data_IF_420506835568
#
_entry.id   IF_420506835568
#
_cell.length_a   1.000
_cell.length_b   1.000
_cell.length_c   1.000
_cell.angle_alpha   90.00
_cell.angle_beta   90.00
_cell.angle_gamma   90.00
#
_symmetry.space_group_name_H-M   'P 1'
#
loop_
_entity.id
_entity.type
_entity.pdbx_description
1 polymer ?
#
# COMPACT_ATOMS: atom_id res chain seq x y z
N UNK A 1 11.38 -29.99 -8.33
CA UNK A 1 10.48 -29.85 -9.34
C UNK A 1 10.35 -28.05 -8.77
N UNK A 2 9.79 -26.76 -9.45
CA UNK A 2 9.65 -25.57 -9.54
C UNK A 2 8.48 -25.66 -8.68
N UNK A 3 8.50 -24.75 -7.58
CA UNK A 3 7.47 -24.22 -7.06
C UNK A 3 6.25 -22.76 -7.56
N UNK A 4 5.65 -23.08 -7.95
CA UNK A 4 4.31 -22.20 -8.72
C UNK A 4 3.80 -21.61 -7.74
N UNK A 5 3.02 -20.50 -6.90
CA UNK A 5 2.57 -19.87 -5.97
C UNK A 5 1.93 -18.45 -6.54
N UNK A 6 0.54 -19.15 -7.03
CA UNK A 6 -0.79 -17.99 -7.07
C UNK A 6 -0.86 -17.16 -5.76
N UNK A 7 -0.51 -16.00 -5.91
CA UNK A 7 -1.33 -14.59 -4.78
C UNK A 7 -2.46 -14.36 -5.31
N UNK A 8 -3.49 -14.20 -4.45
CA UNK A 8 -4.75 -14.00 -4.39
C UNK A 8 -5.23 -12.65 -3.77
N UNK A 9 -5.19 -11.15 -4.24
CA UNK A 9 -5.59 -10.06 -3.69
C UNK A 9 -6.85 -9.81 -3.72
N UNK A 10 -7.68 -9.27 -2.50
CA UNK A 10 -9.15 -9.20 -2.73
C UNK A 10 -9.41 -8.18 -1.84
N UNK A 11 -8.45 -7.24 -0.71
CA UNK A 11 -8.82 -6.94 0.49
C UNK A 11 -9.76 -5.33 0.57
N UNK A 12 -9.75 -4.67 -1.03
CA UNK A 12 -10.48 -3.39 -1.00
C UNK A 12 -11.53 -3.45 -2.31
N UNK A 13 -10.84 -2.89 -3.27
CA UNK A 13 -11.68 -2.80 -4.41
C UNK A 13 -11.18 -2.98 -5.42
N UNK A 14 -10.03 -3.38 -5.51
CA UNK A 14 -9.20 -4.04 -6.72
C UNK A 14 -9.41 -5.73 -6.88
N UNK A 15 -9.56 -6.32 -7.33
CA UNK A 15 -9.92 -8.16 -8.22
C UNK A 15 -8.07 -8.07 -8.64
N UNK A 16 -7.13 -8.91 -7.75
CA UNK A 16 -5.70 -9.12 -8.42
C UNK A 16 -5.02 -10.82 -8.47
N UNK A 17 -4.57 -11.16 -8.90
CA UNK A 17 -3.95 -12.69 -9.53
C UNK A 17 -2.83 -12.46 -9.58
N UNK A 18 -2.00 -13.29 -9.38
CA UNK A 18 -0.28 -13.58 -9.67
C UNK A 18 0.30 -15.08 -9.18
N UNK A 19 1.14 -15.14 -10.71
CA UNK A 19 2.10 -16.71 -10.21
C UNK A 19 3.28 -15.93 -10.13
N UNK A 20 4.21 -16.68 -9.17
CA UNK A 20 5.39 -16.94 -8.94
C UNK A 20 5.77 -18.14 -9.28
N UNK A 21 7.31 -18.33 -10.11
CA UNK A 21 7.84 -19.55 -10.38
C UNK A 21 8.87 -19.62 -9.49
N UNK A 22 9.69 -20.35 -8.01
CA UNK A 22 10.45 -20.24 -7.39
C UNK A 22 10.97 -18.74 -6.81
N UNK A 23 10.04 -17.71 -6.77
CA UNK A 23 10.36 -16.50 -6.12
C UNK A 23 10.04 -15.28 -7.24
N UNK A 24 10.48 -15.61 -8.71
CA UNK A 24 9.79 -14.87 -9.92
C UNK A 24 8.81 -14.76 -10.36
N UNK A 25 8.54 -13.48 -10.60
CA UNK A 25 6.84 -13.51 -10.86
C UNK A 25 6.88 -12.97 -12.86
N UNK A 26 5.79 -14.49 -13.16
CA UNK A 26 5.60 -14.55 -13.97
C UNK A 26 4.60 -13.72 -14.68
N UNK A 27 3.36 -13.71 -13.55
CA UNK A 27 2.23 -12.91 -13.85
C UNK A 27 1.74 -12.35 -12.89
N UNK A 28 1.18 -10.79 -12.86
CA UNK A 28 0.03 -10.02 -12.51
C UNK A 28 -0.69 -9.67 -13.36
N UNK A 29 -1.75 -10.35 -12.55
CA UNK A 29 -3.51 -9.43 -13.28
C UNK A 29 -4.45 -8.39 -12.09
N UNK A 30 -4.88 -7.44 -12.48
CA UNK A 30 -5.25 -6.40 -11.92
C UNK A 30 -6.72 -6.11 -12.50
N UNK A 31 -7.77 -6.34 -11.69
CA UNK A 31 -9.32 -6.02 -12.34
C UNK A 31 -9.22 -4.76 -11.04
N UNK A 32 -9.28 -3.21 -12.01
CA UNK A 32 -9.72 -2.03 -11.07
C UNK A 32 -10.98 -2.17 -11.06
N UNK A 33 -11.70 -1.58 -10.03
CA UNK A 33 -13.31 -1.14 -10.13
C UNK A 33 -13.86 0.16 -10.41
N UNK A 34 -14.18 0.59 -11.28
CA UNK A 34 -13.92 2.07 -11.68
C UNK A 34 -15.25 2.60 -11.29
N UNK A 35 -16.21 2.15 -10.59
CA UNK A 35 -17.67 2.37 -10.06
C UNK A 35 -17.81 3.27 -8.96
N UNK A 36 -16.50 3.23 -8.45
CA UNK A 36 -16.31 3.51 -6.88
C UNK A 36 -15.97 4.71 -6.90
N UNK A 37 -15.31 5.66 -8.25
CA UNK A 37 -15.12 7.06 -8.41
C UNK A 37 -16.74 7.83 -8.31
N UNK A 38 -17.68 7.25 -8.86
CA UNK A 38 -19.21 7.84 -8.97
C UNK A 38 -19.29 7.90 -7.42
N UNK A 39 -18.99 7.30 -6.73
CA UNK A 39 -19.55 7.37 -4.79
C UNK A 39 -18.75 8.19 -4.51
N UNK A 40 -17.34 9.09 -4.72
CA UNK A 40 -16.41 9.17 -3.98
C UNK A 40 -15.59 8.72 -3.15
N UNK A 41 -15.36 7.34 -3.25
CA UNK A 41 -14.98 6.51 -2.14
C UNK A 41 -15.97 5.42 -2.67
N UNK A 42 -14.91 3.82 -1.84
CA UNK A 42 -14.81 2.59 -2.10
C UNK A 42 -16.33 2.52 -1.34
N UNK A 43 -17.64 1.75 -1.98
CA UNK A 43 -18.90 1.25 -1.12
C UNK A 43 -18.52 -0.50 -0.82
N UNK A 44 -18.68 -0.94 -0.08
CA UNK A 44 -17.89 -1.91 0.40
C UNK A 44 -18.80 -3.79 0.07
N UNK A 45 -19.93 -3.26 -0.43
CA UNK A 45 -21.24 -4.28 -1.34
C UNK A 45 -21.04 -4.54 -2.63
N UNK A 46 -20.67 -3.01 -3.40
CA UNK A 46 -20.32 -2.85 -4.58
C UNK A 46 -19.24 -3.33 -4.83
N UNK A 47 -18.03 -3.21 -4.01
CA UNK A 47 -16.64 -3.77 -3.85
C UNK A 47 -16.39 -5.60 -4.05
N UNK A 48 -17.21 -6.31 -3.01
CA UNK A 48 -17.14 -8.00 -3.19
C UNK A 48 -18.23 -8.75 -4.22
N UNK A 49 -19.24 -7.71 -4.58
CA UNK A 49 -19.91 -8.02 -6.22
C UNK A 49 -18.78 -8.32 -6.93
N UNK A 50 -18.16 -6.88 -7.18
CA UNK A 50 -17.48 -6.73 -8.38
C UNK A 50 -15.88 -8.05 -7.80
N UNK A 51 -15.55 -8.43 -7.23
CA UNK A 51 -15.02 -9.24 -6.50
C UNK A 51 -15.13 -10.75 -6.92
N UNK A 52 -16.51 -11.36 -6.62
CA UNK A 52 -17.10 -12.45 -6.91
C UNK A 52 -17.15 -12.79 -8.34
N UNK A 53 -17.35 -11.37 -9.71
CA UNK A 53 -17.66 -11.70 -10.58
C UNK A 53 -16.31 -11.64 -10.92
N UNK A 54 -15.13 -11.03 -10.97
CA UNK A 54 -13.68 -10.79 -11.17
C UNK A 54 -13.24 -12.12 -10.84
N UNK A 55 -12.81 -13.09 -10.36
CA UNK A 55 -12.16 -13.68 -9.32
C UNK A 55 -11.72 -14.47 -10.19
N UNK A 56 -12.69 -15.54 -10.96
CA UNK A 56 -12.46 -16.50 -11.85
C UNK A 56 -11.37 -16.19 -12.99
N UNK A 57 -12.22 -14.83 -13.66
CA UNK A 57 -11.68 -14.37 -15.02
C UNK A 57 -10.02 -13.59 -14.47
N UNK A 58 -10.11 -13.40 -13.64
CA UNK A 58 -8.19 -12.87 -13.39
C UNK A 58 -7.64 -13.84 -12.78
N UNK A 59 -8.23 -15.07 -12.14
CA UNK A 59 -7.22 -15.89 -12.07
C UNK A 59 -7.14 -16.96 -12.92
N UNK A 60 -7.71 -17.22 -13.86
CA UNK A 60 -8.00 -17.82 -15.40
C UNK A 60 -6.54 -16.92 -15.85
N UNK A 61 -6.57 -15.44 -16.01
CA UNK A 61 -5.65 -14.88 -17.08
C UNK A 61 -4.33 -14.95 -16.51
N UNK A 62 -4.20 -15.02 -15.20
CA UNK A 62 -3.10 -14.95 -14.28
C UNK A 62 -2.31 -16.18 -14.70
N UNK A 63 -2.98 -17.43 -14.62
CA UNK A 63 -2.68 -19.05 -15.09
C UNK A 63 -2.05 -18.33 -16.40
N UNK A 64 -3.03 -18.60 -17.51
CA UNK A 64 -2.72 -18.35 -19.32
C UNK A 64 -1.62 -17.15 -19.54
N UNK A 65 -1.27 -16.01 -18.59
CA UNK A 65 0.13 -15.42 -18.62
C UNK A 65 1.36 -15.87 -18.42
N UNK A 66 1.17 -16.51 -17.71
CA UNK A 66 2.20 -17.31 -16.52
C UNK A 66 2.83 -18.59 -17.27
N UNK A 67 1.62 -18.91 -18.31
CA UNK A 67 1.87 -20.66 -19.14
C UNK A 67 1.50 -21.24 -18.60
N UNK A 68 1.10 -21.89 -17.56
CA UNK A 68 0.89 -22.96 -16.65
C UNK A 68 -0.53 -23.09 -16.27
N UNK A 69 -0.96 -24.72 -16.35
CA UNK A 69 -2.15 -25.00 -15.50
C UNK A 69 -2.47 -24.89 -14.23
N UNK A 70 -3.68 -25.01 -13.30
CA UNK A 70 -4.22 -24.57 -12.75
C UNK A 70 -3.62 -26.23 -11.45
N UNK A 71 -3.36 -26.80 -12.19
CA UNK A 71 -2.83 -28.45 -11.73
C UNK A 71 -1.07 -28.26 -11.24
N UNK A 72 0.02 -27.35 -12.07
CA UNK A 72 0.72 -27.31 -11.93
C UNK A 72 1.46 -26.54 -10.85
N UNK A 73 0.11 -25.50 -9.82
CA UNK A 73 0.50 -24.97 -8.78
C UNK A 73 1.15 -25.52 -7.87
N UNK A 74 1.59 -25.38 -7.03
CA UNK A 74 2.51 -25.95 -5.08
C UNK A 74 1.58 -25.26 -4.46
N UNK A 75 0.73 -24.22 -4.35
CA UNK A 75 0.85 -23.70 -3.14
C UNK A 75 -0.35 -22.23 -3.56
N UNK A 76 -1.36 -22.17 -2.43
CA UNK A 76 -2.19 -20.67 -2.44
C UNK A 76 -1.78 -19.75 -1.98
N UNK A 77 -1.87 -18.47 -2.29
CA UNK A 77 -1.46 -17.20 -1.09
C UNK A 77 -2.54 -16.38 -1.52
N UNK A 78 -3.19 -16.76 -0.31
CA UNK A 78 -4.18 -15.20 -0.42
C UNK A 78 -4.25 -13.85 0.78
N UNK A 79 -4.78 -12.93 0.71
CA UNK A 79 -5.28 -11.90 1.62
C UNK A 79 -6.18 -12.30 2.86
N UNK A 80 -5.49 -12.47 3.85
CA UNK A 80 -6.74 -12.64 5.29
C UNK A 80 -7.22 -11.49 5.94
N UNK A 81 -6.31 -10.49 5.46
CA UNK A 81 -6.57 -8.68 6.40
C UNK A 81 -5.46 -8.21 6.28
N UNK A 82 -5.53 -6.80 6.59
CA UNK A 82 -6.63 -6.18 6.90
C UNK A 82 -7.41 -5.98 5.53
N UNK A 83 -8.96 -5.41 5.83
CA UNK A 83 -9.55 -4.74 4.62
C UNK A 83 -10.98 -5.15 4.71
N UNK A 84 -11.99 -5.21 3.81
CA UNK A 84 -13.36 -4.71 3.88
C UNK A 84 -13.68 -6.46 3.63
N UNK A 85 -14.59 -6.56 4.53
CA UNK A 85 -14.56 -8.41 5.32
C UNK A 85 -15.87 -8.85 3.93
N UNK A 86 -16.44 -8.51 3.14
CA UNK A 86 -17.45 -8.82 2.19
C UNK A 86 -16.01 -9.45 1.22
N UNK A 87 -14.87 -8.40 0.80
CA UNK A 87 -13.99 -8.79 -0.38
C UNK A 87 -13.22 -9.21 0.05
N UNK A 88 -12.91 -9.95 1.35
CA UNK A 88 -11.79 -11.09 2.12
C UNK A 88 -11.91 -11.84 2.03
N UNK A 89 -13.76 -12.31 1.99
CA UNK A 89 -14.34 -13.28 1.84
C UNK A 89 -14.55 -13.67 1.05
N UNK A 90 -14.60 -13.18 -0.04
CA UNK A 90 -14.55 -13.70 -1.84
C UNK A 90 -13.24 -14.16 -1.93
N UNK A 91 -11.88 -13.35 -1.80
CA UNK A 91 -10.92 -14.07 -2.41
C UNK A 91 -10.10 -15.44 -1.12
N UNK A 92 -10.64 -15.54 -0.06
CA UNK A 92 -10.63 -16.89 0.79
C UNK A 92 -11.35 -17.51 0.59
N UNK A 93 -12.62 -17.41 0.19
CA UNK A 93 -13.33 -18.67 0.07
C UNK A 93 -12.65 -19.25 -1.41
N UNK A 94 -12.85 -18.63 -2.30
CA UNK A 94 -12.03 -19.41 -3.20
C UNK A 94 -10.53 -19.45 -3.33
N UNK A 95 -9.63 -18.85 -2.45
CA UNK A 95 -8.57 -20.18 -2.37
C UNK A 95 -8.21 -21.20 -1.32
N UNK A 96 -9.87 -21.00 -0.66
CA UNK A 96 -9.65 -22.49 0.16
C UNK A 96 -10.65 -23.48 -1.03
N UNK A 97 -11.46 -22.56 -1.61
CA UNK A 97 -12.22 -23.79 -2.58
C UNK A 97 -10.69 -24.74 -3.85
N UNK A 98 -9.89 -23.97 -4.17
CA UNK A 98 -8.82 -23.93 -4.99
C UNK A 98 -7.90 -24.73 -4.47
N UNK A 99 -7.70 -24.82 -3.34
CA UNK A 99 -6.62 -25.61 -2.65
C UNK A 99 -6.90 -27.11 -2.25
N UNK A 100 -8.68 -26.89 -1.99
CA UNK A 100 -9.48 -28.19 -1.54
C UNK A 100 -9.20 -29.57 -2.66
N UNK A 101 -9.83 -28.14 -4.17
CA UNK A 101 -10.19 -29.16 -5.09
C UNK A 101 -8.72 -29.16 -5.92
N UNK A 102 -7.09 -28.81 -5.43
CA UNK A 102 -6.03 -29.24 -6.30
C UNK A 102 -5.11 -30.10 -5.35
N UNK A 103 -5.78 -30.38 -3.75
CA UNK A 103 -4.78 -31.28 -2.78
C UNK A 103 -3.46 -30.32 -2.95
N UNK A 104 -3.94 -28.93 -2.51
CA UNK A 104 -2.48 -28.15 -2.41
C UNK A 104 -3.06 -26.93 -1.20
N UNK A 105 -1.70 -26.88 -0.32
CA UNK A 105 -1.58 -26.19 0.55
C UNK A 105 -2.38 -24.31 0.72
N UNK A 106 -2.93 -24.09 1.25
CA UNK A 106 -2.95 -22.69 1.27
C UNK A 106 -2.58 -21.75 1.95
N UNK A 107 -1.66 -20.47 2.10
CA UNK A 107 -1.14 -19.56 3.00
C UNK A 107 -2.29 -18.30 2.90
N UNK A 108 -2.12 -18.32 3.90
CA UNK A 108 -2.83 -16.78 4.70
C UNK A 108 -1.39 -15.65 4.77
N UNK A 109 -1.96 -14.32 4.05
CA UNK A 109 -1.29 -13.50 4.14
C UNK A 109 -1.27 -12.01 4.83
N UNK A 110 -1.39 -11.59 5.92
CA UNK A 110 -1.61 -10.16 6.24
C UNK A 110 -0.85 -9.01 4.84
N UNK A 111 -2.48 -7.86 4.23
CA UNK A 111 -2.03 -7.26 3.41
C UNK A 111 -0.75 -6.47 3.28
N UNK A 112 -0.48 -6.01 4.75
CA UNK A 112 0.30 -4.89 5.19
C UNK A 112 1.63 -5.52 4.92
N UNK A 113 2.14 -7.07 5.07
CA UNK A 113 3.04 -7.56 4.96
C UNK A 113 2.88 -7.86 3.24
N UNK A 114 2.02 -8.08 2.66
CA UNK A 114 2.45 -7.80 1.06
C UNK A 114 2.72 -6.67 0.73
N UNK A 115 2.63 -5.13 1.22
CA UNK A 115 3.22 -3.85 0.97
C UNK A 115 4.48 -3.76 1.37
N UNK A 116 4.89 -4.62 2.51
CA UNK A 116 6.29 -4.05 3.14
C UNK A 116 7.49 -5.13 2.09
N UNK A 117 6.68 -6.42 1.83
CA UNK A 117 7.77 -7.17 1.11
C UNK A 117 7.66 -6.73 -0.39
N UNK A 118 6.39 -6.04 -0.81
CA UNK A 118 6.88 -5.57 -2.50
C UNK A 118 7.67 -5.33 -3.25
N UNK A 119 8.59 -4.82 -2.37
CA UNK A 119 10.05 -4.69 -3.22
C UNK A 119 11.12 -5.82 -3.26
N UNK A 120 10.54 -7.21 -3.22
CA UNK A 120 10.86 -8.48 -2.84
C UNK A 120 10.20 -9.12 -4.41
N UNK A 121 9.85 -8.54 -5.36
CA UNK A 121 8.90 -8.83 -6.18
C UNK A 121 9.91 -9.22 -7.04
N UNK A 122 10.96 -10.34 -7.35
CA UNK A 122 11.57 -10.73 -8.38
C UNK A 122 11.08 -10.49 -9.90
N UNK A 123 11.90 -10.19 -10.91
CA UNK A 123 11.14 -10.42 -12.59
C UNK A 123 12.63 -10.38 -13.19
N UNK A 124 12.43 -11.83 -14.18
CA UNK A 124 13.40 -12.30 -15.17
C UNK A 124 13.99 -11.58 -15.53
N UNK A 125 15.19 -11.49 -15.93
CA UNK A 125 16.26 -10.14 -16.46
C UNK A 125 16.11 -9.24 -16.63
N UNK A 126 15.48 -8.76 -14.58
CA UNK A 126 15.92 -7.23 -14.65
C UNK A 126 16.97 -7.24 -13.26
N UNK A 127 17.59 -6.29 -12.92
CA UNK A 127 18.14 -6.13 -11.76
C UNK A 127 17.40 -6.36 -10.26
N UNK A 128 17.33 -7.14 -9.92
CA UNK A 128 16.49 -7.22 -8.46
C UNK A 128 17.61 -6.73 -7.22
N UNK A 129 17.17 -5.38 -6.56
CA UNK A 129 17.72 -5.04 -5.41
C UNK A 129 16.89 -5.00 -4.42
N UNK A 130 17.23 -5.83 -3.24
CA UNK A 130 16.49 -5.68 -1.59
C UNK A 130 17.54 -5.02 -0.87
N UNK A 131 16.89 -4.54 0.05
CA UNK A 131 17.16 -4.33 1.45
C UNK A 131 17.87 -5.18 1.92
N UNK A 132 18.67 -5.24 2.63
CA UNK A 132 19.29 -6.27 3.28
C UNK A 132 18.89 -6.13 5.04
N UNK A 133 18.40 -7.50 5.83
CA UNK A 133 17.73 -7.36 6.65
C UNK A 133 18.81 -6.71 8.33
N UNK A 134 18.29 -6.17 8.68
CA UNK A 134 17.42 -5.61 9.05
C UNK A 134 16.93 -4.24 8.49
N UNK A 135 15.98 -3.68 7.98
CA UNK A 135 15.93 -2.49 7.16
C UNK A 135 14.12 -1.95 8.32
N UNK A 136 13.92 -0.57 7.71
CA UNK A 136 13.36 0.26 7.87
C UNK A 136 12.39 0.37 6.50
N UNK A 137 11.14 0.16 6.86
CA UNK A 137 9.70 0.27 6.18
C UNK A 137 8.95 1.27 6.45
N UNK A 138 8.57 2.40 5.57
CA UNK A 138 7.59 3.35 5.83
C UNK A 138 6.42 3.14 5.19
N UNK A 139 5.65 2.46 5.59
CA UNK A 139 4.12 1.94 5.14
C UNK A 139 3.19 2.69 5.17
N UNK A 140 3.13 3.45 4.20
CA UNK A 140 1.75 4.36 3.67
C UNK A 140 0.74 4.50 3.04
N UNK A 141 -0.79 4.01 3.17
CA UNK A 141 -2.04 3.52 2.55
C UNK A 141 -2.86 4.57 2.83
N UNK A 142 -4.15 4.53 2.38
CA UNK A 142 -4.92 5.03 2.66
C UNK A 142 -5.60 4.50 3.86
N UNK A 143 -5.01 3.64 4.35
CA UNK A 143 -5.47 3.26 5.78
C UNK A 143 -4.30 3.13 7.02
N UNK A 144 -3.19 3.15 6.30
CA UNK A 144 -1.97 2.70 7.73
C UNK A 144 -0.85 4.18 6.98
N UNK A 145 -0.43 4.39 7.79
CA UNK A 145 0.96 5.38 8.42
C UNK A 145 1.40 4.53 9.73
N UNK A 146 2.42 3.88 8.90
CA UNK A 146 3.50 2.97 9.98
C UNK A 146 5.50 3.10 9.62
N UNK A 147 6.24 3.54 10.71
CA UNK A 147 7.53 2.54 9.75
C UNK A 147 8.11 1.66 11.28
N UNK A 148 8.02 0.91 10.30
CA UNK A 148 8.13 -0.61 10.39
C UNK A 148 9.65 -1.27 10.40
N UNK A 149 10.44 -2.07 11.13
CA UNK A 149 11.35 -2.47 11.30
C UNK A 149 11.01 -4.14 10.82
N UNK A 150 11.63 -4.69 9.70
CA UNK A 150 12.08 -5.54 9.38
C UNK A 150 13.13 -6.31 9.82
N UNK A 151 12.94 -7.17 10.47
CA UNK A 151 14.29 -8.10 11.18
C UNK A 151 14.50 -9.77 10.23
N UNK A 152 13.23 -10.11 9.79
CA UNK A 152 13.51 -10.90 8.45
C UNK A 152 11.49 -10.86 7.83
N UNK A 153 11.81 -11.84 6.77
CA UNK A 153 10.69 -11.98 5.90
C UNK A 153 9.20 -12.02 6.57
N UNK A 154 9.29 -12.63 8.31
CA UNK A 154 8.86 -13.23 8.92
C UNK A 154 8.29 -12.50 10.18
N UNK A 155 9.48 -11.31 10.44
CA UNK A 155 9.85 -11.09 11.65
C UNK A 155 9.44 -9.27 11.41
N UNK A 156 8.93 -9.01 11.98
CA UNK A 156 7.65 -6.87 12.19
C UNK A 156 7.88 -6.35 13.66
N UNK A 157 8.49 -5.40 13.79
CA UNK A 157 8.11 -4.22 14.63
C UNK A 157 7.80 -2.95 14.19
N UNK A 158 6.40 -2.54 14.62
CA UNK A 158 6.22 -1.19 14.27
C UNK A 158 7.03 -0.51 15.53
N UNK A 159 7.40 0.65 15.13
CA UNK A 159 8.33 1.38 15.36
C UNK A 159 7.52 2.56 15.84
N UNK A 160 6.47 2.96 15.50
CA UNK A 160 5.68 4.42 15.09
C UNK A 160 4.73 4.12 14.32
N UNK A 161 3.40 5.23 14.86
CA UNK A 161 2.12 4.68 13.80
C UNK A 161 1.59 6.21 13.74
N UNK A 162 0.25 6.18 13.38
CA UNK A 162 -0.75 7.41 13.03
C UNK A 162 -1.65 7.15 14.27
N UNK A 163 -1.90 8.07 15.16
CA UNK A 163 -2.83 8.17 16.31
C UNK A 163 -4.20 8.70 15.80
N UNK A 164 -4.37 8.65 14.33
CA UNK A 164 -5.57 8.89 14.40
C UNK A 164 -5.98 9.01 12.81
N UNK A 165 -6.00 9.48 11.25
CA UNK A 165 -6.26 9.50 10.38
C UNK A 165 -4.96 9.15 9.54
N UNK A 166 -4.97 8.13 8.66
CA UNK A 166 -3.56 7.93 7.87
C UNK A 166 -3.25 8.77 6.49
N UNK A 167 -2.16 8.85 6.90
CA UNK A 167 -2.17 10.12 5.59
C UNK A 167 -2.26 10.05 3.86
N UNK A 168 -2.98 8.55 3.89
CA UNK A 168 -4.01 8.60 2.13
C UNK A 168 -5.17 9.11 2.62
N UNK A 169 -5.69 8.75 3.71
CA UNK A 169 -7.15 9.22 4.25
C UNK A 169 -6.83 11.03 4.07
N UNK A 170 -5.60 11.69 4.60
CA UNK A 170 -6.01 12.71 4.89
C UNK A 170 -5.41 13.50 3.46
N UNK A 171 -4.96 12.71 2.55
CA UNK A 171 -5.08 13.60 0.87
C UNK A 171 -6.29 13.49 0.24
N UNK A 172 -6.94 12.39 0.58
CA UNK A 172 -8.75 12.17 0.45
C UNK A 172 -9.13 13.15 0.94
N UNK A 173 -9.35 13.23 1.95
CA UNK A 173 -10.42 14.22 2.57
C UNK A 173 -9.85 15.49 2.40
N UNK A 174 -8.95 15.84 1.86
CA UNK A 174 -8.43 17.51 1.67
C UNK A 174 -8.44 17.81 0.05
N UNK A 175 -8.33 16.94 -0.43
CA UNK A 175 -8.70 16.84 -1.96
C UNK A 175 -10.06 17.19 -1.90
N UNK A 176 -11.09 17.02 -1.29
CA UNK A 176 -12.57 16.61 -1.29
C UNK A 176 -12.93 17.79 -0.58
N UNK A 177 -12.04 18.40 0.44
CA UNK A 177 -12.35 19.64 1.32
C UNK A 177 -12.07 21.02 -0.14
N UNK A 178 -11.24 20.77 -1.20
CA UNK A 178 -10.88 21.69 -1.89
C UNK A 178 -11.13 21.52 -3.62
N UNK A 179 -12.84 20.35 -3.48
CA UNK A 179 -13.72 19.94 -4.76
C UNK A 179 -12.91 19.58 -5.97
N UNK A 180 -11.11 18.94 -5.72
CA UNK A 180 -10.71 18.23 -6.55
C UNK A 180 -10.50 16.70 -6.78
N UNK A 181 -11.96 16.17 -6.42
CA UNK A 181 -12.47 15.12 -6.47
C UNK A 181 -11.62 14.08 -5.62
N UNK A 182 -11.71 12.37 -6.34
CA UNK A 182 -11.26 11.36 -5.68
C UNK A 182 -10.75 10.42 -6.88
N UNK A 183 -9.38 9.56 -6.52
CA UNK A 183 -8.81 9.67 -5.18
C UNK A 183 -7.71 11.03 -4.99
N UNK A 184 -7.88 11.64 -4.03
CA UNK A 184 -7.30 12.45 -3.82
C UNK A 184 -5.64 12.54 -4.16
N UNK A 185 -5.08 11.54 -3.37
CA UNK A 185 -3.39 11.69 -3.44
C UNK A 185 -3.36 11.68 -4.79
N UNK A 186 -3.72 11.05 -6.10
CA UNK A 186 -2.69 11.54 -7.33
C UNK A 186 -3.24 12.57 -7.84
N UNK A 187 -4.25 12.92 -7.41
CA UNK A 187 -4.63 14.45 -8.32
C UNK A 187 -3.63 15.57 -7.19
N UNK A 188 -3.49 15.61 -5.87
CA UNK A 188 -2.61 16.62 -5.21
C UNK A 188 -1.56 16.28 -5.56
N UNK A 189 -0.76 14.99 -6.16
CA UNK A 189 0.61 14.58 -6.34
C UNK A 189 0.65 15.56 -7.88
N UNK A 190 -0.20 15.30 -9.05
CA UNK A 190 -0.07 15.77 -9.95
C UNK A 190 0.34 17.67 -9.94
N UNK A 191 -0.86 18.22 -9.03
CA UNK A 191 -1.16 19.46 -8.96
C UNK A 191 0.24 20.55 -8.36
N UNK A 192 0.55 19.24 -7.27
CA UNK A 192 1.50 20.14 -6.58
C UNK A 192 3.14 20.25 -7.48
N UNK A 193 3.45 19.45 -8.77
CA UNK A 193 4.50 19.40 -9.60
C UNK A 193 4.63 21.05 -10.15
N UNK A 194 3.67 21.80 -10.38
CA UNK A 194 3.40 23.23 -10.60
C UNK A 194 3.34 24.17 -9.62
N UNK A 195 2.86 23.64 -8.47
CA UNK A 195 2.91 24.61 -7.35
C UNK A 195 3.99 24.90 -6.57
N UNK A 196 3.94 26.24 -5.91
CA UNK A 196 5.23 26.65 -4.82
C UNK A 196 5.05 25.91 -3.24
N UNK A 197 5.41 24.79 -3.11
CA UNK A 197 5.57 24.10 -1.58
C UNK A 197 5.88 25.32 0.03
N UNK A 198 5.95 26.67 -0.48
CA UNK A 198 5.86 27.23 0.73
C UNK A 198 5.11 28.73 0.26
N UNK A 199 4.65 28.75 -0.23
CA UNK A 199 3.52 29.41 -0.69
C UNK A 199 2.53 29.74 0.79
N UNK A 200 2.12 28.74 1.23
CA UNK A 200 1.66 28.29 2.18
C UNK A 200 1.65 27.36 3.49
N UNK A 201 1.31 27.81 4.99
CA UNK A 201 1.91 27.36 6.46
C UNK A 201 0.33 26.26 6.43
N UNK A 202 0.84 25.45 6.73
CA UNK A 202 -0.30 24.27 7.43
C UNK A 202 0.22 24.17 8.90
N UNK A 203 -0.26 23.69 9.90
CA UNK A 203 -0.04 22.98 11.37
C UNK A 203 0.56 21.87 10.93
N UNK A 204 2.34 21.73 11.63
CA UNK A 204 2.46 20.67 11.50
C UNK A 204 2.31 19.74 13.11
N UNK A 205 1.57 18.98 13.11
CA UNK A 205 1.23 18.51 14.64
C UNK A 205 2.64 17.72 15.62
N UNK A 206 3.24 18.09 16.48
CA UNK A 206 4.32 17.45 17.29
C UNK A 206 3.54 16.53 18.23
N UNK A 207 4.06 15.59 17.68
CA UNK A 207 3.39 14.16 18.47
C UNK A 207 4.84 13.25 19.41
N UNK A 208 4.69 13.09 20.60
CA UNK A 208 6.38 12.28 21.01
C UNK A 208 6.21 11.08 20.28
N UNK A 209 7.35 10.67 20.83
CA UNK A 209 8.14 9.37 19.98
C UNK A 209 8.11 8.95 18.32
N UNK A 210 7.77 8.55 17.78
CA UNK A 210 7.78 7.91 15.98
C UNK A 210 6.26 8.22 15.60
N UNK A 211 5.35 8.13 16.70
CA UNK A 211 3.83 8.38 16.33
C UNK A 211 3.20 9.31 15.60
N UNK A 212 2.36 9.48 14.81
CA UNK A 212 2.16 10.39 13.74
C UNK A 212 0.72 11.41 13.74
N UNK A 213 0.49 12.32 14.02
CA UNK A 213 -1.16 12.72 13.30
C UNK A 213 -1.30 13.50 12.15
N UNK A 214 -2.15 13.28 11.41
CA UNK A 214 -2.80 14.03 10.19
C UNK A 214 -3.93 14.96 10.61
N UNK A 215 -4.67 14.73 11.45
CA UNK A 215 -6.05 15.54 11.55
C UNK A 215 -5.60 16.66 11.83
N UNK A 216 -4.74 17.34 12.55
CA UNK A 216 -4.56 18.74 12.38
C UNK A 216 -4.11 19.14 11.43
N UNK A 217 -3.26 18.80 10.54
CA UNK A 217 -2.96 19.06 9.06
C UNK A 217 -4.50 19.66 8.44
N UNK A 218 -4.97 18.99 8.52
CA UNK A 218 -6.60 18.78 7.76
C UNK A 218 -6.96 19.84 8.05
N UNK A 219 -7.76 19.86 9.82
CA UNK A 219 -8.09 21.15 10.17
C UNK A 219 -7.56 22.00 10.12
N UNK A 220 -6.46 22.42 10.07
CA UNK A 220 -5.62 23.55 9.89
C UNK A 220 -6.20 24.15 8.03
N UNK A 221 -5.80 23.09 7.19
CA UNK A 221 -6.48 23.07 5.71
C UNK A 221 -7.90 23.95 5.50
N UNK A 222 -8.82 23.25 6.10
CA UNK A 222 -9.90 23.64 6.10
C UNK A 222 -10.30 24.93 6.52
N UNK A 223 -9.73 25.68 8.00
CA UNK A 223 -10.39 26.76 8.09
C UNK A 223 -9.24 27.42 7.27
N UNK A 224 -8.18 27.29 7.15
CA UNK A 224 -7.49 28.39 6.19
C UNK A 224 -8.29 28.29 5.15
N UNK A 225 -8.54 27.55 4.18
CA UNK A 225 -9.43 27.82 2.71
C UNK A 225 -10.87 28.40 2.73
N UNK A 226 -11.33 27.95 4.53
CA UNK A 226 -12.50 28.64 4.52
C UNK A 226 -12.39 29.80 4.39
N UNK A 227 -11.81 30.29 5.55
CA UNK A 227 -11.18 31.90 5.55
C UNK A 227 -10.67 32.54 4.59
N UNK A 228 -10.14 32.31 3.81
CA UNK A 228 -9.85 32.41 2.25
C UNK A 228 -10.82 32.48 1.17
N UNK A 229 -11.76 31.38 1.09
CA UNK A 229 -13.22 31.40 0.10
C UNK A 229 -14.06 33.01 0.95
N UNK A 230 -14.59 33.22 1.78
CA UNK A 230 -14.95 34.10 2.72
C UNK A 230 -14.23 35.66 1.97
N UNK A 231 -13.37 35.99 1.19
CA UNK A 231 -12.77 36.94 0.93
C UNK A 231 -12.61 36.67 -0.55
N UNK A 232 -12.34 35.25 -1.20
CA UNK A 232 -12.43 35.24 -2.76
C UNK A 232 -12.76 33.98 -2.96
N UNK A 233 -14.15 33.97 -3.45
CA UNK A 233 -14.74 32.68 -3.37
C UNK A 233 -13.68 32.18 -4.58
N UNK A 234 -13.51 32.53 -5.51
CA UNK A 234 -12.73 31.39 -6.59
C UNK A 234 -10.67 31.33 -6.19
N UNK A 235 -10.81 31.34 -4.63
CA UNK A 235 -9.33 31.43 -4.47
C UNK A 235 -8.79 30.13 -4.17
N UNK A 236 -9.83 28.76 -4.32
CA UNK A 236 -9.24 27.32 -4.52
C UNK A 236 -8.62 27.64 -6.18
N UNK A 237 -9.45 27.70 -6.73
CA UNK A 237 -9.12 27.85 -7.98
C UNK A 237 -7.80 28.46 -8.52
N UNK A 238 -7.90 30.09 -8.54
CA UNK A 238 -6.18 30.69 -8.24
C UNK A 238 -5.36 30.42 -7.78
N UNK A 239 -5.27 29.54 -6.80
CA UNK A 239 -4.10 28.79 -6.02
C UNK A 239 -4.00 27.03 -5.56
N UNK A 240 -4.26 26.18 -6.65
CA UNK A 240 -4.80 24.87 -6.44
C UNK A 240 -3.55 24.34 -6.18
N UNK A 241 -2.73 24.48 -7.27
CA UNK A 241 -1.21 24.02 -7.28
C UNK A 241 -0.20 24.32 -6.46
N UNK A 242 -0.42 25.68 -5.54
CA UNK A 242 0.31 25.81 -4.83
C UNK A 242 -0.38 25.72 -3.15
N UNK A 243 -1.29 25.29 -3.12
CA UNK A 243 -1.88 24.35 -2.15
C UNK A 243 -2.05 23.38 -1.94
N UNK A 244 -1.86 22.44 -3.36
CA UNK A 244 -1.56 21.09 -3.42
C UNK A 244 -0.47 20.51 -3.10
N UNK A 245 0.77 21.79 -3.05
CA UNK A 245 2.19 21.88 -3.87
C UNK A 245 2.06 22.25 -1.91
N UNK A 246 1.89 22.72 -1.00
CA UNK A 246 2.08 23.23 0.23
C UNK A 246 1.71 22.04 1.16
N UNK A 247 0.46 21.47 1.22
CA UNK A 247 -0.23 20.54 1.61
C UNK A 247 0.72 19.44 2.12
N UNK A 248 1.27 18.93 0.40
CA UNK A 248 1.53 17.65 0.29
C UNK A 248 2.97 17.67 1.23
N UNK A 249 3.84 18.91 1.37
CA UNK A 249 4.95 19.31 1.79
C UNK A 249 4.67 18.79 3.18
N UNK A 250 4.11 19.73 3.93
CA UNK A 250 3.69 18.96 5.61
C UNK A 250 3.45 17.70 5.52
N UNK A 251 2.55 16.81 4.88
CA UNK A 251 2.37 15.40 5.15
C UNK A 251 4.01 14.69 5.12
N UNK A 252 4.60 14.99 3.99
CA UNK A 252 5.93 14.31 3.87
C UNK A 252 6.75 14.72 4.70
N UNK A 253 7.37 15.77 5.37
CA UNK A 253 7.66 16.53 6.43
C UNK A 253 7.15 15.79 7.74
N UNK A 254 5.98 15.46 7.64
CA UNK A 254 5.37 14.68 9.27
C UNK A 254 6.37 13.34 9.11
N UNK A 255 6.42 13.22 8.06
CA UNK A 255 6.51 11.54 8.02
C UNK A 255 7.82 11.29 7.96
N UNK A 256 8.64 12.11 7.42
CA UNK A 256 10.36 12.18 7.34
C UNK A 256 10.46 12.10 8.50
N UNK A 257 10.09 13.11 8.98
CA UNK A 257 10.93 13.44 10.75
C UNK A 257 10.95 12.22 11.39
N UNK A 258 9.60 11.74 11.26
CA UNK A 258 9.74 10.11 11.91
C UNK A 258 10.63 9.22 11.44
N UNK A 259 10.54 9.42 10.18
CA UNK A 259 11.84 7.93 9.67
C UNK A 259 12.95 8.48 9.80
N UNK A 260 13.30 9.34 9.65
CA UNK A 260 15.04 10.06 9.81
C UNK A 260 15.28 10.12 11.51
N UNK A 261 13.97 10.10 12.59
CA UNK A 261 14.42 9.55 13.83
C UNK A 261 14.55 8.46 14.39
N UNK A 262 13.83 7.36 13.31
CA UNK A 262 13.45 6.18 13.78
C UNK A 262 14.72 6.06 13.26
N UNK A 263 15.88 6.08 12.14
CA UNK A 263 16.78 5.51 11.57
C UNK A 263 17.95 5.87 12.10
N UNK A 264 17.79 7.23 12.96
CA UNK A 264 19.01 7.42 13.70
C UNK A 264 18.66 6.48 15.51
N UNK A 265 17.79 6.33 15.50
CA UNK A 265 17.73 5.30 16.70
C UNK A 265 18.03 4.41 16.82
N UNK A 266 17.61 3.32 15.31
CA UNK A 266 18.23 2.14 15.58
C UNK A 266 19.45 1.87 14.34
N UNK A 267 19.82 3.24 14.30
CA UNK A 267 20.97 2.73 13.34
C UNK A 267 21.09 1.95 11.73
N UNK A 268 19.96 1.41 11.58
CA UNK A 268 19.54 1.11 10.42
C UNK A 268 19.64 1.98 9.04
N UNK A 269 20.51 1.64 7.98
CA UNK A 269 20.57 2.51 7.12
C UNK A 269 19.60 1.93 5.64
N UNK A 270 19.25 0.96 5.90
CA UNK A 270 18.10 0.25 4.66
C UNK A 270 17.29 0.97 4.43
N UNK A 271 16.26 1.40 3.67
CA UNK A 271 15.22 2.26 3.93
C UNK A 271 14.71 2.10 2.77
N UNK A 272 12.89 1.27 2.74
CA UNK A 272 12.35 1.17 1.89
C UNK A 272 10.87 1.87 2.13
N UNK A 273 10.21 2.12 1.03
CA UNK A 273 8.78 2.38 1.42
C UNK A 273 7.59 1.50 0.57
N UNK A 274 6.31 1.25 1.03
CA UNK A 274 5.34 0.92 0.66
C UNK A 274 4.24 1.15 0.95
N UNK A 275 3.09 0.43 0.18
CA UNK A 275 1.36 0.92 0.43
C UNK A 275 1.62 2.19 -0.69
N UNK A 276 -0.04 2.48 -0.96
CA UNK A 276 -0.64 3.15 -2.34
C UNK A 276 0.01 4.24 -2.11
N UNK A 277 0.11 5.78 -1.12
CA UNK A 277 1.17 6.33 -0.88
C UNK A 277 2.49 6.62 -1.34
N UNK A 278 3.18 5.21 -1.02
CA UNK A 278 4.42 5.13 -1.88
C UNK A 278 4.42 5.50 -3.20
N UNK A 279 3.49 5.58 -4.09
CA UNK A 279 3.68 5.96 -5.67
C UNK A 279 3.55 7.46 -5.40
N UNK A 280 3.70 8.41 -4.81
CA UNK A 280 3.49 10.16 -4.42
C UNK A 280 4.96 10.24 -5.14
N UNK A 281 5.38 11.19 -5.98
CA UNK A 281 6.38 11.48 -6.64
C UNK A 281 6.97 12.52 -5.49
N UNK A 282 6.28 13.26 -4.98
CA UNK A 282 7.71 14.02 -3.82
C UNK A 282 7.98 13.28 -2.53
N UNK A 283 7.10 11.97 -1.81
CA UNK A 283 7.22 11.49 -1.15
C UNK A 283 8.74 10.57 -1.31
N UNK A 284 8.47 10.18 -2.92
CA UNK A 284 9.65 9.57 -3.26
C UNK A 284 11.38 10.17 -3.71
N UNK A 285 10.79 11.62 -4.07
CA UNK A 285 11.96 12.24 -4.15
C UNK A 285 13.25 12.80 -3.21
N UNK A 286 11.97 12.86 -1.99
CA UNK A 286 12.04 13.05 -0.96
C UNK A 286 13.15 11.81 -0.09
N UNK A 287 12.84 10.87 0.23
CA UNK A 287 12.99 9.78 0.64
C UNK A 287 14.61 9.19 -0.07
N UNK A 288 14.77 9.60 -1.38
CA UNK A 288 16.07 9.40 -2.26
C UNK A 288 16.97 10.60 -1.63
N UNK A 289 16.68 12.26 -1.48
CA UNK A 289 17.25 12.82 -0.89
C UNK A 289 17.78 12.82 0.37
N UNK A 290 17.04 12.42 1.17
CA UNK A 290 18.03 12.30 2.63
C UNK A 290 18.18 10.88 2.58
N UNK A 291 18.26 10.20 1.38
CA UNK A 291 18.79 8.95 1.46
C UNK A 291 20.12 9.02 1.00
N UNK A 292 20.80 10.38 0.35
CA UNK A 292 21.77 10.25 -0.23
C UNK A 292 22.37 11.71 0.59
N UNK A 293 21.83 12.51 0.96
CA UNK A 293 22.25 13.36 2.88
C UNK A 293 23.23 12.13 3.92
N UNK A 294 22.09 11.25 3.94
CA UNK A 294 22.50 9.99 5.33
C UNK A 294 23.22 8.76 5.04
N UNK A 295 23.50 8.68 4.05
CA UNK A 295 24.38 7.72 3.21
C UNK A 295 23.13 6.27 4.23
N UNK A 296 22.13 6.32 3.60
CA UNK A 296 20.89 5.44 3.48
C UNK A 296 21.29 5.05 2.08
N UNK A 297 21.13 3.62 1.84
CA UNK A 297 20.50 2.33 0.60
C UNK A 297 18.71 2.31 0.99
N UNK A 298 18.36 3.12 -0.05
CA UNK A 298 16.88 3.27 -0.61
C UNK A 298 16.38 2.45 -1.49
N UNK A 299 15.16 1.62 -1.19
CA UNK A 299 15.01 0.89 -2.24
C UNK A 299 13.64 1.23 -2.31
N UNK A 300 13.15 1.72 -3.66
CA UNK A 300 11.54 2.26 -3.65
C UNK A 300 11.08 1.29 -4.54
N UNK A 301 9.85 0.95 -4.46
CA UNK A 301 9.46 -0.69 -5.41
C UNK A 301 8.84 0.33 -6.72
N UNK A 302 8.60 -0.73 -7.76
CA UNK A 302 8.32 -0.14 -9.05
C UNK A 302 6.61 -0.11 -8.70
N UNK A 303 6.22 1.29 -9.83
CA UNK A 303 5.14 1.82 -9.24
C UNK A 303 4.26 1.08 -9.32
N UNK A 304 3.79 -0.19 -10.14
CA UNK A 304 2.79 -1.41 -10.54
C UNK A 304 2.80 -2.31 -9.38
N UNK A 305 3.72 -2.17 -8.19
CA UNK A 305 4.01 -2.45 -6.76
C UNK A 305 3.19 -2.10 -5.57
N UNK A 306 3.10 -0.48 -5.77
CA UNK A 306 3.00 0.75 -4.87
C UNK A 306 1.71 0.28 -4.41
N UNK A 307 0.82 0.05 -5.47
CA UNK A 307 -0.76 -0.19 -5.15
C UNK A 307 -1.37 -1.72 -4.73
N UNK A 308 -2.15 -2.53 -4.64
CA UNK A 308 -2.92 -3.05 -4.29
C UNK A 308 -3.05 -3.87 -5.35
N UNK A 309 -2.21 -5.38 -5.04
CA UNK A 309 -1.81 -6.42 -6.49
C UNK A 309 -1.05 -7.26 -5.48
N UNK A 310 -1.63 -9.06 -6.68
CA UNK A 310 -1.16 -10.01 -5.89
C UNK A 310 0.10 -10.67 -6.02
N UNK A 311 0.89 -9.67 -6.74
CA UNK A 311 2.57 -10.15 -6.61
C UNK A 311 2.91 -10.06 -5.32
N UNK A 312 2.74 -9.06 -4.71
CA UNK A 312 2.93 -8.67 -2.93
C UNK A 312 2.40 -9.87 -2.27
N UNK A 313 1.05 -10.31 -2.45
CA UNK A 313 0.46 -10.86 -1.49
C UNK A 313 1.38 -12.29 -1.79
N UNK A 314 1.67 -13.10 -3.13
CA UNK A 314 2.54 -14.16 -3.49
C UNK A 314 4.01 -14.16 -3.42
N UNK A 315 4.36 -13.23 -3.19
CA UNK A 315 5.94 -13.24 -2.46
C UNK A 315 6.08 -13.50 -0.65
N UNK A 316 5.11 -12.66 -0.44
CA UNK A 316 4.70 -12.62 1.18
C UNK A 316 4.49 -14.45 1.46
N UNK A 317 3.16 -14.69 0.83
CA UNK A 317 3.22 -16.29 0.73
C UNK A 317 3.97 -17.26 0.49
N UNK A 318 4.89 -16.70 -0.72
CA UNK A 318 6.35 -17.97 -1.26
C UNK A 318 7.43 -17.78 0.24
N UNK A 319 7.44 -16.50 0.81
CA UNK A 319 8.60 -16.81 2.38
C UNK A 319 7.47 -17.51 3.26
N UNK A 320 6.35 -17.16 3.49
CA UNK A 320 5.77 -18.25 4.20
C UNK A 320 5.71 -19.29 3.67
N UNK A 321 5.93 -19.96 2.80
CA UNK A 321 5.73 -20.97 2.14
C UNK A 321 6.83 -22.33 2.44
N UNK A 322 7.97 -21.00 2.20
CA UNK A 322 9.42 -21.52 2.43
C UNK A 322 9.81 -22.16 3.68
N UNK A 323 9.22 -21.22 4.40
CA UNK A 323 9.47 -21.21 6.05
C UNK A 323 8.44 -22.59 6.58
N UNK A 324 7.88 -23.02 5.81
CA UNK A 324 7.17 -23.98 6.21
C UNK A 324 5.71 -24.27 6.78
N UNK A 325 5.36 -22.86 6.74
CA UNK A 325 3.87 -22.40 7.39
C UNK A 325 2.88 -23.26 6.48
N UNK A 326 1.46 -23.53 6.92
CA UNK A 326 0.02 -23.88 6.12
C UNK A 326 -0.88 -23.48 6.95
N UNK A 327 -1.37 -22.77 6.23
CA UNK A 327 -3.04 -22.29 7.06
C UNK A 327 -4.28 -23.56 6.97
N UNK A 328 -4.32 -23.64 8.46
CA UNK A 328 -5.62 -24.54 8.33
C UNK A 328 -7.41 -24.04 7.37
N UNK A 329 -7.81 -24.82 7.34
CA UNK A 329 -8.81 -24.89 6.28
C UNK A 329 -10.27 -23.95 6.90
N UNK A 330 -10.38 -23.67 8.33
CA UNK A 330 -11.10 -23.05 9.16
C UNK A 330 -10.75 -21.45 9.35
N UNK A 331 -9.63 -21.06 8.90
CA UNK A 331 -9.38 -19.53 9.44
C UNK A 331 -10.45 -18.46 8.58
N UNK A 332 -10.55 -17.67 9.18
CA UNK A 332 -11.90 -16.87 8.89
C UNK A 332 -10.77 -15.47 8.44
N UNK A 333 -11.25 -14.88 7.45
CA UNK A 333 -10.85 -13.07 7.28
C UNK A 333 -11.36 -12.18 8.33
N UNK A 334 -10.70 -11.64 8.91
CA UNK A 334 -9.98 -9.91 9.46
C UNK A 334 -10.04 -8.86 9.27
N UNK A 335 -11.06 -8.10 9.45
CA UNK A 335 -11.20 -6.81 8.74
C UNK A 335 -10.17 -5.99 9.57
N UNK A 336 -9.51 -6.27 10.64
CA UNK A 336 -8.54 -5.49 11.51
C UNK A 336 -7.53 -6.38 12.03
N UNK A 337 -5.99 -6.17 11.90
CA UNK A 337 -4.83 -6.91 12.41
C UNK A 337 -4.49 -5.89 13.16
N UNK A 338 -4.39 -6.28 14.61
CA UNK A 338 -3.54 -5.17 15.65
C UNK A 338 -2.40 -5.42 15.11
N UNK A 339 -1.54 -6.43 15.12
CA UNK A 339 0.05 -6.78 14.71
C UNK A 339 -0.03 -7.69 13.73
N UNK A 340 1.63 -7.57 13.32
CA UNK A 340 2.22 -8.22 12.03
C UNK A 340 2.56 -9.73 12.67
#
# INVERSE_FOLDING_TARGET
MADYILGIESSCDDTSAAVLRDGFLLSNVIASQQVHKDFGGVVPELASRAHEQNIVPVVSQALDKAGIKASDLTAIAFTRGPGLLGSLLVGTSFAKAMGIALDIPIIMVNHLQGHILAGFVDQEGKENRHPAFPYLCLLVSGGNSQIVRVDSPLEYTILGQTIDDAVGEAFDKCSKMMGLGYPGGPVIDRLAKEGDPKRFQFAKPHIPGLDYSFSGVKTSLLYFVRDEIAKDPDFIEKNKEDLCASFQKVLIDILMDKLIKAARQTGIKEVTIGGGVSANSGLRARVEAEGKKRGWNTYLPEFKFTTDNAAMIAVAGWFRYKAGERTPLDVAPVSRIADY
#
